data_IF_971294062347
#
_entry.id   IF_971294062347
#
_cell.length_a   1.000
_cell.length_b   1.000
_cell.length_c   1.000
_cell.angle_alpha   90.00
_cell.angle_beta   90.00
_cell.angle_gamma   90.00
#
_symmetry.space_group_name_H-M   'P 1'
#
loop_
_entity.id
_entity.type
_entity.pdbx_description
1 polymer ?
#
# COMPACT_ATOMS: atom_id res chain seq x y z
N UNK A 1 -11.87 -16.07 16.88
CA UNK A 1 -11.76 -14.88 15.33
C UNK A 1 -13.15 -14.50 16.02
N UNK A 2 -12.45 -13.24 15.70
CA UNK A 2 -13.32 -12.31 16.07
C UNK A 2 -14.11 -12.08 14.42
N UNK A 3 -15.23 -12.16 14.34
CA UNK A 3 -16.10 -11.49 13.38
C UNK A 3 -16.60 -10.23 13.37
N UNK A 4 -16.38 -9.37 12.51
CA UNK A 4 -16.93 -7.77 12.47
C UNK A 4 -17.17 -7.71 11.05
N UNK A 5 -17.96 -7.11 10.54
CA UNK A 5 -18.58 -6.14 9.53
C UNK A 5 -17.12 -5.79 8.36
N UNK A 6 -16.53 -5.51 9.53
CA UNK A 6 -15.39 -4.60 9.15
C UNK A 6 -14.50 -6.11 8.66
N UNK A 7 -14.50 -6.68 9.17
CA UNK A 7 -12.83 -7.61 8.77
C UNK A 7 -13.54 -8.57 7.49
N UNK A 8 -14.83 -8.58 7.60
CA UNK A 8 -15.60 -9.18 6.25
C UNK A 8 -15.61 -8.51 5.04
N UNK A 9 -15.40 -6.96 5.21
CA UNK A 9 -15.38 -6.17 4.29
C UNK A 9 -13.94 -6.38 3.64
N UNK A 10 -13.00 -6.15 4.74
CA UNK A 10 -11.62 -5.96 4.35
C UNK A 10 -11.13 -7.39 3.32
N UNK A 11 -11.80 -8.07 3.67
CA UNK A 11 -11.41 -9.63 3.55
C UNK A 11 -11.79 -9.87 1.92
N UNK A 12 -13.18 -9.06 1.60
CA UNK A 12 -13.94 -9.58 0.04
C UNK A 12 -13.13 -8.18 -0.86
N UNK A 13 -12.67 -6.91 -0.14
CA UNK A 13 -11.80 -6.36 -1.19
C UNK A 13 -10.78 -6.44 -1.33
N UNK A 14 -10.05 -7.12 -0.47
CA UNK A 14 -8.31 -8.21 -0.55
C UNK A 14 -8.63 -9.35 -1.60
N UNK A 15 -9.72 -10.00 -1.57
CA UNK A 15 -9.82 -11.08 -2.45
C UNK A 15 -10.03 -10.76 -3.79
N UNK A 16 -10.70 -9.14 -3.79
CA UNK A 16 -11.20 -8.87 -5.35
C UNK A 16 -9.98 -8.20 -5.96
N UNK A 17 -8.96 -7.63 -5.18
CA UNK A 17 -7.86 -6.94 -5.74
C UNK A 17 -7.11 -7.94 -6.08
N UNK A 18 -6.40 -9.23 -5.11
CA UNK A 18 -5.72 -10.53 -5.51
C UNK A 18 -5.85 -11.38 -6.82
N UNK A 19 -7.37 -11.36 -7.12
CA UNK A 19 -7.78 -12.02 -8.12
C UNK A 19 -7.73 -10.99 -9.80
N UNK A 20 -7.69 -9.49 -9.45
CA UNK A 20 -7.15 -8.25 -10.44
C UNK A 20 -5.78 -8.15 -10.60
N UNK A 21 -4.68 -9.01 -9.87
CA UNK A 21 -3.15 -8.95 -9.80
C UNK A 21 -2.36 -10.01 -9.99
N UNK A 22 -1.17 -9.51 -11.23
CA UNK A 22 -0.69 -10.90 -11.47
C UNK A 22 0.45 -11.05 -11.50
N UNK A 23 0.80 -9.70 -10.21
CA UNK A 23 2.10 -9.93 -9.53
C UNK A 23 1.44 -8.98 -7.83
N UNK A 24 2.57 -9.23 -6.91
CA UNK A 24 2.27 -8.17 -5.85
C UNK A 24 2.90 -6.93 -5.85
N UNK A 25 3.67 -6.27 -6.87
CA UNK A 25 3.21 -5.01 -7.36
C UNK A 25 2.61 -4.83 -7.70
N UNK A 26 1.49 -5.00 -8.72
CA UNK A 26 0.42 -4.86 -9.11
C UNK A 26 -0.95 -4.40 -8.48
N UNK A 27 -0.79 -5.89 -7.35
CA UNK A 27 -1.65 -5.75 -5.95
C UNK A 27 -1.10 -4.11 -5.29
N UNK A 28 0.34 -4.01 -4.84
CA UNK A 28 0.28 -3.20 -3.71
C UNK A 28 -0.07 -1.83 -4.29
N UNK A 29 0.14 -1.26 -6.03
CA UNK A 29 -0.42 -0.17 -6.59
C UNK A 29 -2.01 -0.19 -6.09
N UNK A 30 -2.88 -1.42 -6.57
CA UNK A 30 -4.41 -1.08 -6.53
C UNK A 30 -4.81 -1.07 -5.35
N UNK A 31 -3.61 -1.70 -4.17
CA UNK A 31 -4.46 -1.45 -3.31
C UNK A 31 -4.17 -0.21 -2.39
N UNK A 32 -3.25 0.95 -3.01
CA UNK A 32 -2.61 2.02 -2.69
C UNK A 32 -3.96 2.95 -3.41
N UNK A 33 -4.10 2.80 -4.54
CA UNK A 33 -5.42 3.27 -5.43
C UNK A 33 -6.40 2.93 -4.78
N UNK A 34 -7.09 1.91 -3.99
CA UNK A 34 -8.06 1.78 -3.62
C UNK A 34 -8.50 2.55 -2.42
N UNK A 35 -7.45 2.92 -1.51
CA UNK A 35 -7.20 3.19 -0.33
C UNK A 35 -7.26 4.88 -0.46
N UNK A 36 -6.91 5.70 -1.31
CA UNK A 36 -7.19 6.90 -1.47
C UNK A 36 -7.96 6.80 -1.96
N UNK A 37 -9.01 6.36 -2.79
CA UNK A 37 -10.15 6.64 -3.61
C UNK A 37 -11.12 6.49 -2.31
N UNK A 38 -11.31 5.38 -1.48
CA UNK A 38 -11.57 5.77 -0.07
C UNK A 38 -11.65 6.86 0.77
N UNK A 39 -10.54 7.08 0.82
CA UNK A 39 -10.20 8.21 1.46
C UNK A 39 -10.76 9.87 1.23
N UNK A 40 -10.22 9.67 -0.31
CA UNK A 40 -11.50 10.86 -0.89
C UNK A 40 -12.95 10.59 -0.44
N UNK A 41 -13.52 9.60 -1.10
CA UNK A 41 -14.91 9.36 -1.05
C UNK A 41 -15.73 9.75 0.72
N UNK A 42 -14.83 10.10 1.55
CA UNK A 42 -15.31 9.88 2.77
C UNK A 42 -14.85 10.82 3.81
N UNK A 43 -14.18 11.68 2.89
CA UNK A 43 -12.92 12.62 3.36
C UNK A 43 -12.16 12.67 4.59
N UNK A 44 -11.47 11.08 4.58
CA UNK A 44 -10.79 11.27 5.18
C UNK A 44 -9.57 11.23 4.37
N UNK A 45 -8.21 11.65 5.63
CA UNK A 45 -6.76 12.08 4.89
C UNK A 45 -6.05 10.46 5.05
N UNK A 46 -5.39 9.82 4.09
CA UNK A 46 -4.61 9.19 4.67
C UNK A 46 -2.96 9.84 4.67
N UNK A 47 -2.38 9.41 6.05
CA UNK A 47 -1.04 10.11 6.76
C UNK A 47 -0.21 8.98 6.89
N UNK A 48 0.50 8.71 5.88
CA UNK A 48 1.82 7.85 6.05
C UNK A 48 2.77 7.98 7.30
N UNK A 49 3.47 7.30 8.22
CA UNK A 49 4.07 7.84 9.06
C UNK A 49 5.50 7.49 8.55
N UNK A 50 5.82 8.93 7.98
CA UNK A 50 7.35 9.24 8.07
C UNK A 50 7.89 8.73 9.41
N UNK A 51 8.40 7.31 9.36
CA UNK A 51 9.48 6.80 10.34
C UNK A 51 10.67 6.73 10.04
N UNK A 52 11.60 7.58 11.10
CA UNK A 52 12.90 7.78 10.16
C UNK A 52 13.67 6.26 9.64
N UNK A 53 14.16 6.13 8.81
CA UNK A 53 14.52 5.41 7.89
C UNK A 53 13.65 4.37 7.22
N UNK A 54 12.39 4.16 6.97
CA UNK A 54 11.71 4.09 5.90
C UNK A 54 11.84 4.83 4.62
N UNK A 55 11.90 4.31 3.60
CA UNK A 55 12.71 4.65 2.22
C UNK A 55 11.60 5.57 1.65
N UNK A 56 10.40 6.23 2.67
CA UNK A 56 9.03 6.96 2.00
C UNK A 56 9.95 8.65 1.34
N UNK A 57 10.80 8.99 2.71
CA UNK A 57 11.10 10.35 2.40
C UNK A 57 12.66 10.33 1.54
N UNK A 58 12.66 9.20 0.81
CA UNK A 58 14.45 9.03 0.35
C UNK A 58 14.39 9.99 -0.96
N UNK A 59 14.87 11.12 -1.49
CA UNK A 59 15.27 11.24 -3.00
C UNK A 59 15.08 10.50 -3.82
N UNK A 60 14.70 10.32 -5.45
CA UNK A 60 14.89 9.26 -6.32
C UNK A 60 16.52 8.80 -6.69
N UNK A 61 16.96 9.70 -6.18
CA UNK A 61 18.61 9.78 -6.69
C UNK A 61 19.44 8.36 -4.90
N UNK A 62 18.84 8.81 -3.78
CA UNK A 62 19.43 7.75 -2.39
C UNK A 62 18.08 6.68 -2.74
N UNK A 63 17.01 6.56 -3.47
CA UNK A 63 16.14 5.24 -3.76
C UNK A 63 16.93 4.48 -4.89
N UNK A 64 17.67 4.91 -5.60
CA UNK A 64 18.51 4.19 -6.93
C UNK A 64 19.80 3.44 -5.83
N UNK A 65 20.49 4.68 -5.40
CA UNK A 65 21.84 4.36 -4.91
C UNK A 65 21.56 2.90 -3.81
N UNK A 66 20.13 2.99 -2.77
CA UNK A 66 20.24 1.83 -1.58
C UNK A 66 19.80 0.86 -2.79
N UNK A 67 19.05 0.70 -4.09
CA UNK A 67 18.76 -0.69 -4.90
C UNK A 67 20.19 -0.79 -5.44
N UNK A 68 21.31 -0.54 -5.78
CA UNK A 68 22.67 -0.82 -5.47
C UNK A 68 23.14 -1.47 -4.93
N UNK A 69 23.42 -0.55 -3.63
CA UNK A 69 24.09 -1.46 -2.56
C UNK A 69 23.11 -2.85 -2.14
N UNK A 70 21.76 -2.31 -2.29
CA UNK A 70 21.55 -3.82 -1.72
C UNK A 70 21.58 -4.98 -2.94
N UNK A 71 22.12 -5.04 -4.08
CA UNK A 71 22.15 -6.01 -4.90
C UNK A 71 23.97 -6.35 -5.19
N UNK A 72 24.52 -5.68 -4.12
CA UNK A 72 26.55 -6.33 -3.86
C UNK A 72 26.36 -7.21 -2.79
#
# INVERSE_FOLDING_TARGET
>A
MIYSEILEEKYRIQAKLVAESTSIRDYLERTHREAQEVAKKYGFEIKYADLPGTKLAMSREEIDKAIKEARR
#
